data_IF_041434528282
#
_entry.id   IF_041434528282
#
_cell.length_a   1.000
_cell.length_b   1.000
_cell.length_c   1.000
_cell.angle_alpha   90.00
_cell.angle_beta   90.00
_cell.angle_gamma   90.00
#
_symmetry.space_group_name_H-M   'P 1'
#
loop_
_entity.id
_entity.type
_entity.pdbx_description
1 polymer ?
#
# COMPACT_ATOMS: atom_id res chain seq x y z
N UNK A 1 -3.49 21.87 11.91
CA UNK A 1 -2.05 21.03 12.30
C UNK A 1 -2.21 19.39 11.44
N UNK A 2 -3.46 19.40 11.08
CA UNK A 2 -4.10 18.14 10.12
C UNK A 2 -3.08 17.88 8.93
N UNK A 3 -3.13 19.19 8.27
CA UNK A 3 -2.82 19.20 6.90
C UNK A 3 -0.69 18.85 7.12
N UNK A 4 -0.01 19.15 8.10
CA UNK A 4 1.21 19.13 8.15
C UNK A 4 1.66 18.15 8.58
N UNK A 5 0.45 17.51 9.36
CA UNK A 5 0.82 15.73 9.40
C UNK A 5 0.62 14.87 7.99
N UNK A 6 -0.90 15.12 7.17
CA UNK A 6 -0.41 14.42 6.02
C UNK A 6 0.40 14.95 5.20
N UNK A 7 1.06 16.16 4.95
CA UNK A 7 2.37 16.35 4.27
C UNK A 7 3.18 15.62 5.01
N UNK A 8 3.73 15.29 5.93
CA UNK A 8 4.97 14.23 6.97
C UNK A 8 4.42 13.48 5.92
N UNK A 9 3.63 12.91 5.70
CA UNK A 9 3.35 11.54 5.52
C UNK A 9 3.25 11.18 4.12
N UNK A 10 3.21 11.90 3.21
CA UNK A 10 3.09 12.17 1.83
C UNK A 10 4.28 12.10 1.34
N UNK A 11 5.50 12.88 2.38
CA UNK A 11 6.69 13.05 1.52
C UNK A 11 7.81 11.69 2.11
N UNK A 12 7.07 11.62 3.12
CA UNK A 12 7.57 10.03 3.46
C UNK A 12 7.52 9.10 2.96
N UNK A 13 6.70 8.48 2.15
CA UNK A 13 5.98 8.08 1.27
C UNK A 13 7.03 8.09 -0.43
N UNK A 14 7.04 9.42 -0.64
CA UNK A 14 7.33 9.83 -1.84
C UNK A 14 8.93 9.63 -1.76
N UNK A 15 9.48 9.70 -0.98
CA UNK A 15 11.03 9.78 -0.73
C UNK A 15 11.37 8.67 0.09
N UNK A 16 10.59 7.57 0.27
CA UNK A 16 11.59 6.08 0.32
C UNK A 16 11.76 5.34 -0.52
N UNK A 17 12.56 4.79 -0.31
CA UNK A 17 13.02 3.59 -1.25
C UNK A 17 12.25 2.49 -1.19
N UNK A 18 11.09 2.68 -2.36
CA UNK A 18 10.51 1.28 -2.14
C UNK A 18 11.19 0.30 -3.19
N UNK A 19 10.54 -1.25 -2.89
CA UNK A 19 11.59 -2.50 -3.31
C UNK A 19 10.46 -3.14 -3.81
N UNK A 20 11.12 -3.41 -5.52
CA UNK A 20 9.94 -3.97 -6.67
C UNK A 20 9.83 -5.57 -5.98
N UNK A 21 8.82 -6.11 -6.34
CA UNK A 21 8.43 -7.76 -5.81
C UNK A 21 8.34 -8.39 -7.20
N UNK A 22 9.86 -8.52 -7.36
CA UNK A 22 9.86 -9.75 -8.53
C UNK A 22 9.17 -10.75 -8.68
N UNK A 23 9.25 -11.44 -7.73
CA UNK A 23 8.14 -12.85 -7.77
C UNK A 23 7.30 -12.49 -8.48
N UNK A 24 6.51 -11.39 -8.41
CA UNK A 24 4.84 -10.72 -8.49
C UNK A 24 5.03 -10.13 -10.12
N UNK A 25 6.69 -9.86 -10.42
CA UNK A 25 6.44 -8.59 -11.72
C UNK A 25 5.85 -9.52 -12.96
N UNK A 26 5.16 -10.65 -13.12
CA UNK A 26 4.45 -10.88 -14.11
C UNK A 26 3.05 -10.75 -14.12
N UNK A 27 2.48 -11.19 -12.86
CA UNK A 27 1.05 -11.07 -12.65
C UNK A 27 0.92 -9.72 -11.87
N UNK A 28 1.35 -9.87 -10.68
CA UNK A 28 0.43 -8.52 -9.68
C UNK A 28 2.04 -7.13 -9.79
N UNK A 29 2.44 -7.05 -10.42
CA UNK A 29 3.70 -5.90 -10.10
C UNK A 29 3.60 -5.19 -9.11
N UNK A 30 3.87 -4.46 -7.73
CA UNK A 30 3.53 -3.61 -7.00
C UNK A 30 5.12 -3.62 -6.02
N UNK A 31 5.35 -2.66 -5.74
CA UNK A 31 6.59 -2.67 -4.88
C UNK A 31 5.64 -2.83 -3.18
N UNK A 32 7.22 -2.88 -2.45
CA UNK A 32 6.92 -2.57 -0.84
C UNK A 32 7.90 -1.56 0.09
N UNK A 33 7.81 -1.48 1.19
CA UNK A 33 8.50 -1.08 2.13
C UNK A 33 8.86 -1.77 3.44
N UNK A 34 9.92 -1.75 3.62
CA UNK A 34 10.07 -2.99 4.58
C UNK A 34 9.95 -1.88 6.00
N UNK A 35 9.30 -1.86 7.30
CA UNK A 35 9.48 -1.26 8.81
C UNK A 35 11.11 -1.23 8.86
N UNK A 36 11.94 -1.94 8.82
CA UNK A 36 13.24 -2.40 9.73
C UNK A 36 14.47 -1.32 8.57
N UNK A 37 13.98 -0.63 7.80
CA UNK A 37 14.32 -0.17 6.45
C UNK A 37 14.38 1.29 5.98
N UNK A 38 13.32 2.17 7.11
CA UNK A 38 12.74 3.52 7.22
C UNK A 38 12.61 4.25 8.78
N UNK A 39 12.34 5.17 8.92
CA UNK A 39 11.54 5.33 10.35
C UNK A 39 10.63 4.68 10.64
N UNK A 40 10.54 4.27 11.46
CA UNK A 40 9.83 3.49 11.94
C UNK A 40 8.47 4.07 12.77
N UNK A 41 8.60 5.16 13.35
CA UNK A 41 7.81 5.79 13.54
C UNK A 41 6.46 6.29 12.22
N UNK A 42 7.32 6.69 11.27
CA UNK A 42 6.98 7.46 9.87
C UNK A 42 5.86 6.12 9.44
N UNK A 43 6.71 4.78 9.53
CA UNK A 43 5.81 3.53 9.08
C UNK A 43 4.41 3.44 9.91
N UNK A 44 5.12 3.28 10.97
CA UNK A 44 3.41 2.92 11.77
C UNK A 44 2.29 3.96 11.27
N UNK A 45 2.76 5.06 11.46
CA UNK A 45 1.81 6.29 11.35
C UNK A 45 1.17 6.27 9.88
N UNK A 46 1.84 5.74 8.96
CA UNK A 46 1.22 5.30 7.37
C UNK A 46 -0.14 3.71 7.70
N UNK A 47 0.88 3.06 8.48
CA UNK A 47 -0.24 1.77 8.67
C UNK A 47 -1.31 2.31 9.27
N UNK A 48 -1.51 2.65 10.78
CA UNK A 48 -2.39 3.72 10.82
C UNK A 48 -3.25 4.91 10.21
N UNK A 49 -3.08 5.58 9.05
CA UNK A 49 -3.41 6.39 8.15
C UNK A 49 -4.34 5.47 6.81
N UNK A 50 -4.03 4.13 6.75
CA UNK A 50 -4.29 3.37 5.94
C UNK A 50 -5.42 2.67 5.93
N UNK A 51 -5.48 2.07 7.62
CA UNK A 51 -6.56 1.33 8.46
C UNK A 51 -7.19 2.45 8.90
N UNK A 52 -7.60 3.51 8.96
CA UNK A 52 -8.32 4.64 9.44
C UNK A 52 -8.96 5.38 8.07
N UNK A 53 -8.39 5.28 6.77
CA UNK A 53 -8.86 6.57 6.26
C UNK A 53 -8.74 5.44 4.70
N UNK A 54 -8.88 4.17 4.72
CA UNK A 54 -8.65 3.46 3.58
C UNK A 54 -9.91 2.68 3.74
N UNK A 55 -10.32 2.09 2.70
CA UNK A 55 -12.03 1.43 2.58
C UNK A 55 -11.50 -0.37 2.18
N UNK A 56 -12.23 -0.95 2.31
CA UNK A 56 -12.35 -2.71 2.33
C UNK A 56 -12.59 -3.11 0.59
N UNK A 57 -11.18 -3.36 -0.04
CA UNK A 57 -11.72 -3.76 -1.14
C UNK A 57 -11.50 -5.27 -1.50
N UNK A 58 -11.46 -6.14 -2.94
CA UNK A 58 -11.40 -7.23 -2.32
C UNK A 58 -9.47 -7.56 -3.14
N UNK A 59 -9.05 -8.85 -3.02
CA UNK A 59 -8.22 -9.45 -3.71
C UNK A 59 -8.50 -10.84 -3.83
N UNK A 60 -9.41 -10.87 -5.22
CA UNK A 60 -9.59 -12.61 -4.99
C UNK A 60 -10.81 -12.54 -4.03
N UNK A 61 -10.76 -13.38 -3.08
CA UNK A 61 -11.43 -13.64 -1.91
C UNK A 61 -11.18 -13.24 -0.90
N UNK A 62 -9.96 -12.80 -0.64
CA UNK A 62 -9.42 -11.95 0.44
C UNK A 62 -9.92 -10.22 0.72
N UNK A 63 -10.02 -10.10 1.75
CA UNK A 63 -10.58 -8.89 1.98
C UNK A 63 -9.57 -7.91 2.41
N UNK A 64 -9.32 -6.83 1.53
CA UNK A 64 -8.26 -6.16 1.98
C UNK A 64 -8.18 -4.77 2.63
N UNK A 65 -7.65 -4.18 3.15
CA UNK A 65 -7.92 -2.63 3.31
C UNK A 65 -6.93 -1.52 2.27
N UNK A 66 -7.63 -0.81 1.75
CA UNK A 66 -7.03 -0.10 0.29
C UNK A 66 -6.79 1.18 0.54
N UNK A 67 -5.79 2.09 0.42
CA UNK A 67 -5.68 3.53 0.47
C UNK A 67 -5.31 4.14 -0.91
N UNK A 68 -6.14 4.58 -1.29
CA UNK A 68 -5.76 5.71 -2.88
C UNK A 68 -5.21 7.06 -2.42
N UNK A 69 -3.95 7.21 -3.39
CA UNK A 69 -3.17 8.95 -3.01
C UNK A 69 -2.56 8.66 -3.82
N UNK A 70 -2.66 9.95 -4.74
CA UNK A 70 -1.66 10.25 -6.44
C UNK A 70 -1.63 9.33 -7.27
N UNK A 71 -2.74 8.80 -7.39
CA UNK A 71 -2.79 7.44 -8.77
C UNK A 71 -1.75 6.11 -7.94
N UNK A 72 -1.71 5.94 -7.28
CA UNK A 72 -1.24 5.05 -6.55
C UNK A 72 -2.41 4.08 -5.32
N UNK A 73 -2.32 3.08 -4.93
CA UNK A 73 -3.23 2.25 -4.27
C UNK A 73 -2.03 1.19 -3.07
N UNK A 74 -2.40 1.88 -1.75
CA UNK A 74 -1.57 1.03 -0.54
C UNK A 74 -2.18 0.34 0.23
N UNK A 75 -1.47 -0.66 0.49
CA UNK A 75 -1.96 -1.39 1.74
C UNK A 75 -1.19 -2.02 2.72
N UNK A 76 -1.84 -2.71 3.39
CA UNK A 76 -0.73 -3.75 4.34
C UNK A 76 -1.36 -5.05 4.16
N UNK A 77 -0.86 -6.09 4.95
CA UNK A 77 -1.36 -7.51 5.17
C UNK A 77 -3.10 -8.02 6.12
N UNK A 78 -2.88 -6.95 7.61
CA UNK A 78 -3.88 -6.71 8.51
C UNK A 78 -3.00 -7.29 9.71
N UNK A 79 -1.82 -7.53 9.81
CA UNK A 79 -1.20 -8.09 11.05
C UNK A 79 -1.48 -7.02 12.48
N UNK A 80 -1.71 -7.46 13.23
CA UNK A 80 -1.04 -6.17 14.75
C UNK A 80 -0.26 -5.44 14.53
N UNK A 81 -0.15 -4.30 14.80
CA UNK A 81 0.59 -2.73 14.32
C UNK A 81 1.78 -2.97 14.54
N UNK A 82 2.03 -3.99 16.14
CA UNK A 82 3.77 -4.66 16.69
C UNK A 82 4.11 -5.93 15.62
N UNK A 83 3.11 -5.75 14.56
CA UNK A 83 4.10 -7.36 14.18
C UNK A 83 3.99 -6.72 12.47
N UNK A 84 3.36 -6.08 12.22
CA UNK A 84 3.12 -5.50 10.52
C UNK A 84 4.62 -4.86 10.38
N UNK A 85 4.78 -5.40 9.10
CA UNK A 85 6.57 -5.29 8.33
C UNK A 85 6.70 -4.98 7.29
N UNK A 86 5.44 -4.64 6.60
CA UNK A 86 5.30 -4.51 5.17
C UNK A 86 3.99 -3.05 4.81
N UNK A 87 4.42 -2.07 4.03
CA UNK A 87 3.73 -1.40 3.32
C UNK A 87 3.53 -1.78 1.65
N UNK A 88 2.71 -2.25 1.18
CA UNK A 88 2.27 -2.56 -0.58
C UNK A 88 1.93 -1.32 -0.95
N UNK A 89 2.87 -0.99 -2.32
CA UNK A 89 1.89 -0.09 -2.80
C UNK A 89 1.99 -0.67 -4.56
N UNK A 90 0.75 -0.10 -5.49
CA UNK A 90 0.74 -0.29 -7.02
C UNK A 90 0.38 0.45 -7.88
N UNK A 91 0.54 0.84 -9.15
CA UNK A 91 -0.31 2.01 -9.53
C UNK A 91 -2.04 1.63 -9.55
N UNK A 92 -2.53 2.75 -9.67
CA UNK A 92 -4.46 2.57 -9.63
C UNK A 92 -4.60 1.69 -10.61
N UNK A 93 -4.15 1.38 -12.08
CA UNK A 93 -3.77 0.71 -13.17
C UNK A 93 -3.77 -0.70 -13.13
N UNK A 94 -2.72 -1.16 -12.30
CA UNK A 94 -2.25 -2.16 -11.90
C UNK A 94 -3.20 -3.06 -10.53
N UNK A 95 -3.72 -2.21 -9.76
CA UNK A 95 -4.97 -2.69 -8.65
C UNK A 95 -5.83 -3.69 -8.96
N UNK A 96 -6.08 -4.71 -8.16
CA UNK A 96 -7.58 -5.40 -8.64
C UNK A 96 -8.63 -5.28 -9.44
N UNK A 97 -9.41 -4.30 -8.48
CA UNK A 97 -10.23 -3.61 -9.10
C UNK A 97 -10.50 -3.19 -10.69
N UNK A 98 -9.35 -2.15 -10.58
CA UNK A 98 -8.82 -1.94 -12.11
C UNK A 98 -8.54 -3.03 -13.37
N UNK A 99 -7.82 -4.00 -13.02
CA UNK A 99 -7.57 -4.87 -13.66
C UNK A 99 -8.54 -5.54 -13.82
N UNK A 100 -9.74 -5.92 -12.82
CA UNK A 100 -10.91 -7.07 -13.06
C UNK A 100 -11.91 -6.42 -13.90
N UNK A 101 -11.86 -4.93 -13.80
CA UNK A 101 -12.91 -3.82 -14.66
C UNK A 101 -12.74 -4.02 -16.07
N UNK A 102 -11.16 -4.31 -16.44
CA UNK A 102 -10.38 -4.23 -18.09
C UNK A 102 -10.57 -6.24 -18.17
N UNK A 103 -11.47 -6.73 -17.41
CA UNK A 103 -11.38 -8.30 -17.55
C UNK A 103 -10.00 -8.77 -17.90
N UNK A 104 -8.70 -8.69 -17.52
CA UNK A 104 -7.66 -8.67 -17.69
C UNK A 104 -6.73 -9.38 -16.43
N UNK A 105 -7.10 -10.09 -15.45
CA UNK A 105 -6.93 -10.44 -14.03
C UNK A 105 -6.05 -11.45 -14.95
N UNK A 106 -4.50 -11.81 -14.15
CA UNK A 106 -3.59 -12.47 -14.39
C UNK A 106 -4.57 -14.46 -13.87
N UNK A 107 -4.21 -14.82 -15.09
CA UNK A 107 -4.31 -16.66 -14.78
C UNK A 107 -3.61 -17.18 -13.66
#
# INVERSE_FOLDING_TARGET
MDNEFVQELKNFIKESNWIFAKTYAKTWPHEYLVRDKVDEGLFVKIVEHIRANGYVGKFYKMDITYFDEDGMVYWTMGDPIETENIINRCTKEQSYESRLARDDLPK
#
